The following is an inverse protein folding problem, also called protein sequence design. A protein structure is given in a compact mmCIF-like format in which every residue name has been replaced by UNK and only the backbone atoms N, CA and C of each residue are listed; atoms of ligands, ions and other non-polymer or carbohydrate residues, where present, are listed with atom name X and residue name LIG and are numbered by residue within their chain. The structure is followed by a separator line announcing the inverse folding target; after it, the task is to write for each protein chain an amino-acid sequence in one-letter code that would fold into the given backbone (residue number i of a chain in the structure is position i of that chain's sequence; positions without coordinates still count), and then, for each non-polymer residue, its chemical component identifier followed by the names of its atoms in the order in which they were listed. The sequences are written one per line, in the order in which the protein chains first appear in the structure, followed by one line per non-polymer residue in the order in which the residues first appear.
data_IF_795577744796
#
_entry.id   IF_795577744796
#
_cell.length_a   1.000
_cell.length_b   1.000
_cell.length_c   1.000
_cell.angle_alpha   90.00
_cell.angle_beta   90.00
_cell.angle_gamma   90.00
#
_symmetry.space_group_name_H-M   'P 1'
#
loop_
_entity.id
_entity.type
_entity.pdbx_description
1 polymer ?
#
# COMPACT_ATOMS: atom_id res chain seq x y z
N UNK A 1 5.28 16.84 6.74
CA UNK A 1 4.56 16.69 5.46
C UNK A 1 5.47 16.00 4.38
N UNK A 2 6.77 15.56 4.48
CA UNK A 2 7.54 15.05 3.59
C UNK A 2 7.11 13.28 3.52
N UNK A 3 7.05 13.13 4.79
CA UNK A 3 6.06 11.28 5.18
C UNK A 3 5.01 11.22 4.48
N UNK A 4 4.64 11.91 4.82
CA UNK A 4 2.99 12.36 3.80
C UNK A 4 3.22 12.22 2.38
N UNK A 5 4.06 13.01 2.12
CA UNK A 5 4.51 13.09 0.33
C UNK A 5 4.96 11.86 -0.27
N UNK A 6 5.93 11.29 0.87
CA UNK A 6 6.35 9.76 -0.16
C UNK A 6 4.84 8.51 -0.01
N UNK A 7 3.93 8.60 1.06
CA UNK A 7 2.99 7.97 1.03
C UNK A 7 1.72 7.98 0.25
N UNK A 8 1.63 9.54 -0.04
CA UNK A 8 0.61 9.97 -1.22
C UNK A 8 1.31 9.31 -3.05
N UNK A 9 3.00 9.74 -2.52
CA UNK A 9 3.86 9.24 -4.64
C UNK A 9 3.87 7.70 -4.62
N UNK A 10 4.01 7.04 -3.54
CA UNK A 10 3.91 5.47 -3.90
C UNK A 10 2.57 5.23 -3.79
N UNK A 11 1.49 5.45 -2.83
CA UNK A 11 0.00 4.65 -2.81
C UNK A 11 -0.25 5.51 -4.53
N UNK A 12 -0.52 6.52 -4.74
CA UNK A 12 -1.21 6.83 -6.45
C UNK A 12 -0.07 6.23 -7.29
N UNK A 13 0.96 6.30 -7.55
CA UNK A 13 1.53 5.66 -7.94
C UNK A 13 1.36 4.10 -8.66
N UNK A 14 0.85 2.96 -6.80
CA UNK A 14 0.55 2.21 -7.46
C UNK A 14 -0.73 2.12 -7.69
N UNK A 15 -1.68 2.46 -7.26
CA UNK A 15 -3.10 3.08 -8.22
C UNK A 15 -3.05 3.16 -9.57
N UNK A 16 -2.86 4.06 -9.95
CA UNK A 16 -2.22 3.99 -11.69
C UNK A 16 -1.82 2.76 -12.06
N UNK A 17 -0.70 2.25 -11.44
CA UNK A 17 0.24 1.07 -12.09
C UNK A 17 -0.97 -0.02 -11.93
N UNK A 18 -2.27 -0.49 -10.77
CA UNK A 18 -2.94 -0.94 -11.35
C UNK A 18 -4.24 -1.37 -12.11
N UNK A 19 -4.33 0.21 -12.01
CA UNK A 19 -5.72 0.84 -13.02
C UNK A 19 -5.41 1.34 -14.40
N UNK A 20 -4.13 1.42 -14.84
CA UNK A 20 -3.73 1.99 -15.94
C UNK A 20 -2.98 1.57 -16.75
N UNK A 21 -3.26 0.91 -18.21
CA UNK A 21 -1.88 0.51 -19.26
C UNK A 21 -0.56 1.30 -19.01
N UNK A 22 0.07 0.66 -18.82
CA UNK A 22 1.70 1.00 -18.41
C UNK A 22 2.24 2.43 -18.71
N UNK A 23 1.92 2.35 -20.21
CA UNK A 23 2.42 3.75 -20.80
C UNK A 23 2.18 4.78 -20.29
N UNK A 24 0.21 4.57 -20.18
CA UNK A 24 -0.76 5.67 -19.60
C UNK A 24 -0.25 5.98 -17.79
N UNK A 25 -0.04 4.65 -17.49
CA UNK A 25 0.34 4.57 -15.58
C UNK A 25 1.79 5.59 -15.63
N UNK A 26 2.73 5.54 -16.34
CA UNK A 26 4.11 6.28 -16.37
C UNK A 26 3.94 7.18 -16.50
N UNK A 27 3.08 8.01 -17.65
CA UNK A 27 3.11 9.58 -17.98
C UNK A 27 2.52 9.97 -16.79
N UNK A 28 1.01 9.27 -16.75
CA UNK A 28 0.44 9.70 -15.31
C UNK A 28 1.41 9.80 -14.19
N UNK A 29 2.32 9.08 -13.57
CA UNK A 29 3.03 9.17 -12.41
C UNK A 29 3.52 10.59 -12.99
N UNK A 30 4.49 10.60 -13.90
CA UNK A 30 5.32 11.27 -13.54
C UNK A 30 4.53 13.02 -13.37
N UNK A 31 3.73 12.89 -14.11
CA UNK A 31 3.18 14.09 -14.50
C UNK A 31 2.30 14.42 -13.16
N UNK A 32 1.78 13.38 -12.55
CA UNK A 32 1.60 13.87 -10.66
C UNK A 32 2.52 14.00 -9.91
N UNK A 33 3.54 13.21 -9.90
CA UNK A 33 4.35 13.18 -9.30
C UNK A 33 5.49 14.99 -9.53
N UNK A 34 5.59 15.71 -10.63
CA UNK A 34 5.84 16.97 -10.83
C UNK A 34 5.11 17.80 -10.19
N UNK A 35 3.79 17.46 -10.20
CA UNK A 35 3.05 18.51 -9.38
C UNK A 35 2.85 18.55 -7.82
N UNK A 36 3.20 17.33 -7.52
CA UNK A 36 2.93 17.01 -6.45
C UNK A 36 4.59 17.79 -5.61
N UNK A 37 5.11 17.31 -5.92
CA UNK A 37 6.41 17.93 -5.58
C UNK A 37 6.49 19.18 -5.67
N UNK A 38 6.40 19.79 -7.23
CA UNK A 38 6.35 21.38 -7.05
C UNK A 38 5.43 22.11 -5.97
N UNK A 39 3.83 21.30 -5.55
CA UNK A 39 2.81 21.67 -4.30
C UNK A 39 3.96 21.98 -3.03
N UNK A 40 4.18 20.60 -2.83
CA UNK A 40 5.30 20.35 -1.53
C UNK A 40 6.93 21.24 -1.15
N UNK A 41 7.10 21.84 -2.95
CA UNK A 41 8.50 22.96 -2.55
C UNK A 41 7.83 24.45 -2.36
N UNK A 42 6.59 24.72 -3.33
CA UNK A 42 6.63 25.78 -3.59
C UNK A 42 4.73 25.89 -2.51
N UNK A 43 4.35 25.35 -2.44
CA UNK A 43 2.64 25.42 -1.54
C UNK A 43 2.93 24.95 -0.31
N UNK A 44 3.68 24.23 -0.23
CA UNK A 44 3.95 23.68 1.50
C UNK A 44 5.13 24.37 1.89
N UNK A 45 5.87 25.11 1.54
CA UNK A 45 7.25 25.25 1.86
C UNK A 45 8.38 24.15 2.78
N UNK A 46 8.33 22.95 2.05
CA UNK A 46 9.37 21.75 2.14
C UNK A 46 10.72 22.27 1.74
N UNK A 47 11.75 21.68 2.66
CA UNK A 47 12.77 22.08 1.99
C UNK A 47 13.20 21.12 0.63
N UNK A 48 14.15 21.41 0.32
CA UNK A 48 14.77 21.01 -1.73
C UNK A 48 15.57 20.21 -1.53
N UNK A 49 15.91 19.51 0.17
CA UNK A 49 16.87 18.01 0.18
C UNK A 49 16.02 17.32 0.68
N UNK A 50 14.66 17.77 1.09
CA UNK A 50 13.77 16.97 1.87
C UNK A 50 12.81 16.23 0.41
N UNK A 51 12.55 17.02 -0.71
CA UNK A 51 11.45 16.65 -1.77
C UNK A 51 12.31 15.77 -2.78
N UNK A 52 13.63 16.07 -2.92
CA UNK A 52 14.45 15.29 -3.86
C UNK A 52 14.45 13.60 -2.89
N UNK A 53 14.77 13.54 -1.90
CA UNK A 53 15.09 12.03 -0.64
C UNK A 53 14.03 11.82 -1.75
N UNK A 54 12.70 12.26 -0.84
CA UNK A 54 10.98 11.50 -1.23
C UNK A 54 10.71 11.26 -2.92
N UNK A 55 11.42 12.15 -3.61
CA UNK A 55 11.29 11.38 -4.96
C UNK A 55 12.23 10.42 -5.46
N UNK A 56 13.26 10.53 -4.94
CA UNK A 56 14.78 9.16 -4.89
C UNK A 56 14.08 7.84 -4.47
N UNK A 57 13.30 7.85 -2.94
CA UNK A 57 12.58 6.65 -2.29
C UNK A 57 11.68 6.46 -3.33
N UNK A 58 10.73 7.32 -3.46
CA UNK A 58 9.74 6.80 -4.25
C UNK A 58 10.09 6.11 -5.52
N UNK A 59 10.69 6.93 -6.47
CA UNK A 59 11.44 6.30 -7.90
C UNK A 59 12.00 4.84 -7.03
N UNK A 60 12.60 4.57 -5.97
CA UNK A 60 13.39 3.12 -6.19
C UNK A 60 11.94 2.20 -5.53
N UNK A 61 11.69 2.79 -4.84
CA UNK A 61 9.95 2.06 -4.77
C UNK A 61 9.49 1.33 -6.21
N UNK A 62 9.38 2.10 -7.28
CA UNK A 62 8.40 1.73 -8.36
C UNK A 62 9.83 0.77 -9.03
N UNK A 63 10.53 0.83 -8.60
CA UNK A 63 11.64 0.19 -9.71
C UNK A 63 11.78 -1.60 -8.89
N UNK A 64 11.61 -1.70 -7.79
CA UNK A 64 11.74 -2.67 -6.90
C UNK A 64 10.50 -3.50 -6.53
N UNK A 65 9.58 -3.03 -6.75
CA UNK A 65 8.14 -3.35 -6.76
C UNK A 65 7.05 -3.54 -7.86
N UNK A 66 6.33 -4.29 -8.16
CA UNK A 66 5.27 -4.20 -9.24
C UNK A 66 3.80 -4.77 -8.34
N UNK A 67 2.76 -4.67 -8.65
CA UNK A 67 1.37 -4.53 -8.94
C UNK A 67 1.12 -5.61 -9.60
N UNK A 68 1.62 -6.31 -10.41
CA UNK A 68 0.96 -6.92 -10.86
C UNK A 68 0.64 -8.63 -10.27
N UNK A 69 0.10 -9.28 -10.42
CA UNK A 69 -0.63 -10.45 -10.20
C UNK A 69 0.30 -11.78 -10.74
N UNK A 70 0.67 -12.92 -10.00
CA UNK A 70 1.23 -13.78 -9.84
C UNK A 70 2.56 -13.73 -10.73
N UNK A 71 3.41 -12.10 -10.49
CA UNK A 71 4.37 -12.18 -10.52
C UNK A 71 5.70 -11.88 -9.18
N UNK A 72 6.89 -12.71 -9.15
CA UNK A 72 7.56 -12.24 -7.88
C UNK A 72 7.67 -11.49 -8.00
N UNK A 73 7.88 -10.52 -6.75
CA UNK A 73 8.21 -8.75 -6.59
C UNK A 73 9.89 -8.74 -6.90
N UNK A 74 10.47 -8.00 -7.58
CA UNK A 74 11.81 -8.20 -7.87
C UNK A 74 13.04 -7.76 -6.55
N UNK A 75 12.15 -6.75 -5.75
CA UNK A 75 13.31 -7.01 -4.24
C UNK A 75 12.72 -7.67 -3.16
N UNK A 76 11.30 -8.48 -3.43
CA UNK A 76 11.36 -9.13 -2.00
C UNK A 76 10.31 -8.39 -1.29
N UNK A 77 10.92 -8.75 0.12
CA UNK A 77 10.26 -7.77 1.04
C UNK A 77 11.15 -6.66 1.31
N UNK A 78 12.33 -6.46 0.97
CA UNK A 78 13.24 -5.57 1.24
C UNK A 78 12.80 -4.30 0.87
N UNK A 79 11.76 -3.92 -0.19
CA UNK A 79 11.49 -2.45 -0.57
C UNK A 79 10.04 -2.41 0.43
N UNK A 80 10.03 -3.10 1.20
CA UNK A 80 9.10 -2.40 2.20
C UNK A 80 9.57 -2.25 3.16
N UNK A 81 10.80 -3.10 3.74
CA UNK A 81 11.66 -2.76 4.99
C UNK A 81 11.86 -1.38 4.76
N UNK A 82 12.70 -1.33 3.45
CA UNK A 82 13.33 0.03 3.39
C UNK A 82 12.68 1.47 3.77
N UNK A 83 11.45 1.37 2.61
CA UNK A 83 9.79 2.22 2.97
C UNK A 83 9.53 2.30 4.29
N UNK A 84 9.51 1.30 5.52
CA UNK A 84 9.63 1.54 6.74
C UNK A 84 10.39 2.33 7.41
N UNK A 85 11.80 2.24 7.02
CA UNK A 85 13.20 2.43 7.89
C UNK A 85 12.89 4.35 7.11
N UNK A 86 12.62 4.71 6.11
CA UNK A 86 12.02 5.73 5.48
C UNK A 86 11.20 6.77 5.87
N UNK A 87 9.76 6.16 6.73
CA UNK A 87 8.97 7.00 6.61
C UNK A 87 9.64 6.73 8.16
N UNK A 88 9.75 6.69 8.59
CA UNK A 88 10.77 6.34 10.16
C UNK A 88 11.01 8.02 10.33
N UNK A 89 12.32 7.74 9.49
CA UNK A 89 13.32 8.86 9.61
C UNK A 89 12.49 9.98 8.90
N UNK A 90 12.04 10.09 7.82
CA UNK A 90 11.40 11.19 7.74
C UNK A 90 10.27 11.65 8.44
N UNK A 91 9.42 10.69 9.38
CA UNK A 91 8.39 11.37 10.47
C UNK A 91 9.49 12.14 11.34
N UNK A 92 10.76 11.14 12.42
CA UNK A 92 11.56 12.09 12.39
C UNK A 92 11.91 13.82 12.15
N UNK A 93 12.51 13.72 10.89
CA UNK A 93 12.63 15.11 9.46
C UNK A 93 11.51 15.62 9.91
N UNK A 94 10.52 15.56 9.64
CA UNK A 94 9.20 16.14 10.32
C UNK A 94 9.22 16.59 11.11
N UNK A 95 8.98 16.09 12.30
CA UNK A 95 8.78 17.04 13.53
C UNK A 95 10.13 17.21 13.69
N UNK A 96 11.00 17.44 13.53
CA UNK A 96 11.92 18.58 13.38
C UNK A 96 12.14 19.97 12.74
N UNK A 97 11.15 19.95 11.82
CA UNK A 97 11.01 20.50 10.51
C UNK A 97 10.07 21.86 11.52
N UNK A 98 10.09 22.82 10.94
CA UNK A 98 8.83 24.23 11.15
C UNK A 98 7.87 23.72 10.48
N UNK A 99 6.23 23.98 11.29
CA UNK A 99 4.96 23.77 10.38
C UNK A 99 5.27 24.36 8.86
N UNK A 100 4.60 23.29 8.07
CA UNK A 100 3.92 23.84 6.93
C UNK A 100 4.05 25.35 7.04
N UNK A 101 4.19 26.07 5.79
CA UNK A 101 4.21 27.50 5.35
C UNK A 101 4.10 27.25 3.95
N UNK A 102 3.08 28.27 3.45
CA UNK A 102 3.09 28.47 1.68
C UNK A 102 1.51 29.10 1.57
N UNK A 103 1.02 28.89 0.02
CA UNK A 103 -0.04 29.52 -0.78
C UNK A 103 -0.76 28.66 -0.30
N UNK A 104 -0.57 26.92 0.12
CA UNK A 104 -1.26 26.03 0.06
C UNK A 104 -2.38 25.73 1.37
N UNK A 105 -1.15 26.28 2.32
CA UNK A 105 -1.41 26.58 3.83
C UNK A 105 -2.18 27.62 4.19
N UNK A 106 -2.56 28.47 3.41
CA UNK A 106 -3.64 29.74 3.35
C UNK A 106 -4.57 29.62 2.85
N UNK A 107 -4.88 28.78 1.69
CA UNK A 107 -5.86 28.30 0.88
C UNK A 107 -6.50 27.26 1.95
N UNK A 108 -5.67 26.28 2.68
CA UNK A 108 -6.47 25.06 3.68
C UNK A 108 -7.11 25.99 4.69
N UNK A 109 -6.15 26.57 5.10
CA UNK A 109 -6.47 27.70 6.60
C UNK A 109 -8.16 28.19 6.33
N UNK A 110 -8.16 29.05 5.54
CA UNK A 110 -9.14 29.81 4.81
C UNK A 110 -10.22 28.89 4.47
N UNK A 111 -10.43 27.61 4.07
CA UNK A 111 -11.56 26.63 3.80
C UNK A 111 -11.80 26.62 4.99
N UNK A 112 -11.10 26.62 6.44
CA UNK A 112 -11.50 26.26 7.98
C UNK A 112 -12.15 26.83 8.89
N UNK A 113 -12.64 28.61 8.41
CA UNK A 113 -13.41 29.59 8.47
C UNK A 113 -14.66 29.38 9.25
N UNK A 114 -15.67 28.10 8.55
CA UNK A 114 -16.36 27.47 9.44
C UNK A 114 -16.68 26.82 10.51
N UNK A 115 -15.88 25.84 9.89
CA UNK A 115 -15.44 24.72 11.16
C UNK A 115 -14.41 24.27 11.45
N UNK A 116 -13.98 23.61 12.64
CA UNK A 116 -12.55 23.23 13.45
C UNK A 116 -11.89 22.07 12.39
N UNK A 117 -10.95 22.55 10.89
CA UNK A 117 -10.17 21.46 10.43
C UNK A 117 -9.41 20.68 11.19
N UNK A 118 -8.69 20.23 10.82
CA UNK A 118 -7.22 19.27 11.82
C UNK A 118 -6.29 20.37 10.89
N UNK A 119 -5.02 20.16 11.88
CA UNK A 119 -3.77 20.65 11.37
C UNK A 119 -3.52 20.12 9.78
N UNK A 120 -2.45 21.15 8.81
CA UNK A 120 -2.54 20.65 7.81
C UNK A 120 -1.62 19.40 7.29
N UNK A 121 -0.56 19.21 8.72
CA UNK A 121 0.42 18.29 8.47
C UNK A 121 -0.73 16.66 8.89
N UNK A 122 -1.57 16.52 9.87
CA UNK A 122 -2.26 15.59 9.95
C UNK A 122 -3.28 15.34 8.80
N UNK A 123 -3.50 16.57 7.87
CA UNK A 123 -4.88 16.39 6.93
C UNK A 123 -3.75 15.36 5.28
N UNK A 124 -2.74 15.86 5.67
CA UNK A 124 -1.79 15.36 4.74
C UNK A 124 -1.51 14.45 4.95
N UNK A 125 -0.70 13.71 6.36
CA UNK A 125 -0.86 12.69 6.71
C UNK A 125 -1.86 11.55 6.64
N UNK A 126 -3.16 11.89 6.52
CA UNK A 126 -4.39 11.48 6.74
C UNK A 126 -4.64 10.58 5.27
N UNK A 127 -4.27 11.60 4.08
CA UNK A 127 -4.45 11.92 2.44
C UNK A 127 -3.26 10.82 2.14
N UNK A 128 -2.33 11.11 2.53
CA UNK A 128 -1.23 10.10 2.14
C UNK A 128 -1.36 9.00 2.53
N UNK A 129 -1.78 8.54 3.72
CA UNK A 129 -1.68 7.29 4.49
C UNK A 129 -3.18 6.08 4.11
N UNK A 130 -4.54 7.07 3.60
CA UNK A 130 -5.28 6.65 2.88
C UNK A 130 -5.11 6.11 1.68
N UNK A 131 -4.48 6.82 0.09
CA UNK A 131 -4.20 6.32 -1.07
C UNK A 131 -2.84 5.40 -0.66
N UNK A 132 -2.02 5.21 0.22
CA UNK A 132 -1.04 4.56 0.35
C UNK A 132 -1.56 3.05 0.91
N UNK A 133 -3.35 2.72 1.65
CA UNK A 133 -3.24 1.45 2.54
C UNK A 133 -4.55 1.28 1.14
N UNK A 134 -4.99 1.37 -0.28
CA UNK A 134 -5.28 0.99 -1.06
C UNK A 134 -4.67 0.19 -1.81
N UNK A 135 -3.38 0.38 -2.78
CA UNK A 135 -3.09 -0.62 -3.78
C UNK A 135 -1.61 -1.11 -2.89
N UNK A 136 -0.55 -0.07 -2.25
CA UNK A 136 0.61 -0.18 -1.75
C UNK A 136 0.28 -1.37 -1.23
N UNK A 137 -0.75 -1.59 0.08
CA UNK A 137 -0.85 -2.25 0.85
C UNK A 137 -0.94 -3.70 0.51
N UNK A 138 -1.55 -3.96 -0.89
CA UNK A 138 -1.45 -5.30 -1.98
C UNK A 138 -0.31 -5.69 -1.96
N UNK A 139 0.88 -4.57 -2.33
CA UNK A 139 2.01 -4.98 -2.72
C UNK A 139 2.76 -5.49 -1.54
N UNK A 140 2.83 -4.99 -0.43
CA UNK A 140 3.60 -5.41 0.49
C UNK A 140 2.75 -6.29 1.33
N UNK A 141 1.44 -7.13 1.20
CA UNK A 141 0.94 -8.14 1.89
C UNK A 141 1.19 -9.44 1.36
N UNK A 142 1.44 -9.17 -0.68
CA UNK A 142 2.08 -9.92 -1.40
C UNK A 142 3.00 -10.49 -1.05
N UNK A 143 4.15 -9.13 -1.00
CA UNK A 143 5.49 -9.93 -0.77
C UNK A 143 5.50 -10.49 0.37
N UNK A 144 5.30 -10.57 1.62
CA UNK A 144 5.20 -11.29 2.58
C UNK A 144 4.84 -12.44 2.51
N UNK A 145 3.55 -12.87 1.54
CA UNK A 145 3.31 -14.01 1.11
C UNK A 145 3.96 -14.64 0.46
N UNK A 146 4.62 -14.31 -0.93
CA UNK A 146 5.63 -14.66 -1.06
C UNK A 146 6.94 -15.32 -0.54
N UNK A 147 7.23 -14.78 1.09
CA UNK A 147 8.26 -15.07 1.52
C UNK A 147 8.14 -16.65 2.42
N UNK A 148 6.65 -16.46 2.83
CA UNK A 148 6.33 -17.90 3.69
C UNK A 148 5.76 -18.84 3.52
N UNK A 149 4.77 -18.31 2.21
CA UNK A 149 4.47 -19.81 1.20
C UNK A 149 5.23 -20.50 0.54
N UNK A 150 6.07 -21.56 0.88
CA UNK A 150 6.83 -22.34 0.13
C UNK A 150 5.86 -22.56 -1.65
N UNK A 151 6.52 -22.01 -2.15
CA UNK A 151 5.66 -22.22 -3.86
C UNK A 151 5.98 -23.91 -3.89
N UNK A 152 4.97 -24.36 -4.22
CA UNK A 152 5.03 -25.79 -5.18
C UNK A 152 6.60 -25.50 -6.07
N UNK A 153 7.36 -26.25 -5.78
CA UNK A 153 8.71 -25.89 -7.40
C UNK A 153 7.55 -26.32 -8.13
N UNK A 154 7.44 -25.38 -9.12
CA UNK A 154 6.89 -25.62 -10.60
C UNK A 154 8.30 -26.71 -11.07
N UNK A 155 8.26 -28.04 -12.01
CA UNK A 155 8.71 -28.32 -12.35
C UNK A 155 10.00 -27.86 -13.07
N UNK A 156 11.42 -27.69 -13.06
CA UNK A 156 12.05 -27.01 -13.41
C UNK A 156 11.84 -26.53 -14.95
N UNK A 157 11.99 -25.40 -15.41
CA UNK A 157 11.56 -25.27 -17.03
C UNK A 157 12.41 -26.40 -18.01
N UNK A 158 11.84 -27.38 -17.93
CA UNK A 158 12.17 -28.05 -18.91
C UNK A 158 11.83 -28.13 -20.32
N UNK A 159 12.33 -27.49 -21.55
CA UNK A 159 12.94 -27.55 -22.45
C UNK A 159 11.66 -28.52 -23.29
N UNK A 160 10.85 -28.24 -22.85
CA UNK A 160 9.29 -28.88 -23.80
C UNK A 160 10.06 -28.93 -25.74
N UNK A 161 10.17 -29.78 -26.35
CA UNK A 161 10.30 -29.44 -27.69
C UNK A 161 9.53 -29.03 -28.20
N UNK A 162 9.49 -28.07 -29.22
CA UNK A 162 8.51 -27.07 -29.69
C UNK A 162 7.12 -28.07 -29.80
N UNK A 163 7.78 -29.03 -30.83
CA UNK A 163 5.98 -29.90 -30.66
C UNK A 163 5.41 -30.12 -29.42
N UNK A 164 5.84 -30.27 -28.40
CA UNK A 164 4.87 -30.44 -26.81
C UNK A 164 4.27 -28.76 -26.53
N UNK A 165 4.43 -28.29 -27.22
CA UNK A 165 3.91 -26.61 -26.64
C UNK A 165 3.11 -26.47 -27.84
N UNK A 166 2.88 -27.05 -29.06
CA UNK A 166 1.97 -27.11 -29.81
C UNK A 166 0.63 -27.95 -30.06
N UNK A 167 1.02 -29.06 -28.79
CA UNK A 167 -0.10 -30.26 -28.40
C UNK A 167 -1.03 -30.05 -27.12
N UNK A 168 -0.41 -29.17 -26.44
CA UNK A 168 -0.91 -28.73 -25.36
C UNK A 168 -2.22 -28.08 -25.38
N UNK A 169 -3.54 -28.75 -25.15
CA UNK A 169 -4.66 -28.69 -25.37
C UNK A 169 -4.75 -27.47 -24.49
N UNK A 170 -5.39 -25.64 -24.72
CA UNK A 170 -5.35 -24.95 -23.84
C UNK A 170 -5.74 -25.65 -22.84
N UNK A 171 -4.79 -24.99 -21.76
CA UNK A 171 -5.40 -25.42 -20.30
C UNK A 171 -6.83 -24.85 -19.64
N UNK A 172 -7.63 -25.79 -20.07
CA UNK A 172 -8.82 -24.65 -19.64
C UNK A 172 -8.38 -24.23 -17.72
N UNK A 173 -8.14 -22.99 -18.22
CA UNK A 173 -8.31 -22.06 -16.80
C UNK A 173 -10.02 -22.46 -16.45
N UNK A 174 -9.84 -23.12 -15.27
CA UNK A 174 -10.83 -23.06 -14.86
C UNK A 174 -11.21 -21.46 -14.14
N UNK A 175 -11.47 -20.71 -15.18
CA UNK A 175 -12.00 -19.26 -14.57
C UNK A 175 -13.39 -20.01 -13.96
N UNK A 176 -13.47 -20.00 -12.47
CA UNK A 176 -14.47 -19.57 -12.15
C UNK A 176 -14.59 -17.64 -12.24
N UNK A 177 -15.68 -17.55 -12.06
CA UNK A 177 -15.97 -16.07 -12.12
C UNK A 177 -15.26 -15.52 -11.31
N UNK A 178 -14.10 -14.83 -11.43
CA UNK A 178 -13.30 -14.51 -10.12
C UNK A 178 -13.95 -12.68 -9.87
N UNK A 179 -14.52 -12.95 -8.97
CA UNK A 179 -15.47 -11.91 -8.34
C UNK A 179 -14.35 -11.23 -7.72
N UNK A 180 -14.64 -9.96 -8.56
CA UNK A 180 -13.10 -8.60 -8.15
C UNK A 180 -13.41 -8.29 -7.03
N UNK A 181 -14.30 -8.79 -6.23
CA UNK A 181 -15.01 -8.08 -4.59
C UNK A 181 -13.69 -8.70 -4.08
N UNK A 182 -12.73 -9.82 -4.36
CA UNK A 182 -11.22 -10.22 -3.38
C UNK A 182 -10.78 -9.11 -3.22
N UNK A 183 -10.31 -8.11 -4.33
CA UNK A 183 -9.31 -7.34 -5.01
C UNK A 183 -9.56 -5.70 -3.88
N UNK A 184 -11.41 -5.64 -4.14
CA UNK A 184 -11.39 -4.35 -3.33
C UNK A 184 -11.79 -4.61 -1.89
N UNK A 185 -12.03 -5.64 -1.19
CA UNK A 185 -12.18 -5.94 0.36
C UNK A 185 -10.89 -5.75 1.09
N UNK A 186 -9.84 -5.93 0.79
CA UNK A 186 -8.89 -6.12 1.15
C UNK A 186 -8.32 -4.57 1.83
N UNK A 187 -8.59 -3.37 0.80
CA UNK A 187 -7.93 -2.34 0.95
C UNK A 187 -9.59 -1.41 1.79
N UNK A 188 -10.57 -1.68 1.74
CA UNK A 188 -11.63 -1.61 2.47
C UNK A 188 -11.60 -1.27 3.92
N UNK A 189 -11.34 -3.26 3.94
CA UNK A 189 -10.84 -3.37 5.56
C UNK A 189 -9.88 -2.86 6.15
N UNK A 190 -8.66 -1.89 5.47
CA UNK A 190 -7.90 -1.57 6.18
C UNK A 190 -7.74 -0.30 6.29
N UNK A 191 -9.11 0.81 4.79
CA UNK A 191 -9.41 1.46 5.76
C UNK A 191 -10.29 1.81 6.87
N UNK A 192 -11.48 0.96 6.78
CA UNK A 192 -12.25 0.18 8.03
C UNK A 192 -11.36 0.23 9.66
N UNK A 193 -10.46 -0.22 9.47
CA UNK A 193 -9.28 -0.52 10.89
C UNK A 193 -8.77 0.75 11.04
N UNK A 194 -8.14 1.47 9.52
CA UNK A 194 -6.98 2.53 10.18
C UNK A 194 -8.47 3.83 10.75
N UNK A 195 -9.48 3.93 10.38
CA UNK A 195 -10.63 4.92 10.50
C UNK A 195 -11.40 5.04 11.53
N UNK A 196 -11.17 3.59 12.19
CA UNK A 196 -12.23 2.92 13.57
C UNK A 196 -11.27 3.39 14.51
N UNK A 197 -10.09 3.13 14.36
CA UNK A 197 -8.76 3.59 15.27
C UNK A 197 -8.28 5.23 15.35
N UNK A 198 -8.68 6.04 14.36
CA UNK A 198 -8.75 6.94 14.13
C UNK A 198 -9.77 7.15 15.04
N UNK A 199 -10.49 6.96 15.22
CA UNK A 199 -11.99 7.31 15.62
C UNK A 199 -12.24 7.35 17.16
N UNK A 200 -11.18 6.71 17.55
CA UNK A 200 -11.19 6.21 19.07
C UNK A 200 -11.90 4.61 19.20
N UNK A 201 -12.61 3.91 18.36
CA UNK A 201 -13.62 3.25 18.17
C UNK A 201 -12.79 1.69 18.08
N UNK A 202 -11.71 1.80 18.79
CA UNK A 202 -10.94 0.25 19.31
C UNK A 202 -11.66 -0.72 19.30
N UNK A 203 -12.22 -0.80 19.83
CA UNK A 203 -13.49 -1.72 20.17
C UNK A 203 -14.45 -2.61 19.05
N UNK A 204 -14.35 -1.65 18.16
CA UNK A 204 -15.27 -1.76 16.73
C UNK A 204 -13.96 -2.43 15.79
N UNK A 205 -12.71 -1.96 16.31
CA UNK A 205 -11.94 -2.24 15.03
C UNK A 205 -11.87 -4.19 15.46
N UNK A 206 -11.46 -4.13 16.83
CA UNK A 206 -11.56 -5.53 17.44
C UNK A 206 -12.85 -6.54 16.85
N UNK A 207 -14.10 -6.20 16.70
CA UNK A 207 -14.92 -6.97 16.30
C UNK A 207 -14.87 -7.05 14.90
N UNK A 208 -13.91 -6.29 14.01
CA UNK A 208 -13.91 -6.43 12.62
C UNK A 208 -12.66 -7.40 12.90
N UNK A 209 -11.82 -7.86 13.25
CA UNK A 209 -10.79 -8.85 13.50
C UNK A 209 -11.15 -10.05 13.97
N UNK A 210 -11.83 -10.17 14.89
CA UNK A 210 -13.14 -11.29 15.55
C UNK A 210 -13.75 -11.60 14.46
N UNK A 211 -14.78 -10.92 13.57
CA UNK A 211 -15.56 -11.53 12.60
C UNK A 211 -15.06 -12.04 11.33
N UNK A 212 -13.57 -11.14 10.79
CA UNK A 212 -12.66 -11.86 9.97
C UNK A 212 -12.57 -13.23 10.10
N UNK A 213 -12.04 -14.02 11.48
CA UNK A 213 -11.46 -14.29 12.33
C UNK A 213 -12.43 -15.38 12.16
N UNK A 214 -14.04 -15.40 12.71
CA UNK A 214 -14.76 -16.47 12.63
C UNK A 214 -15.31 -16.81 11.70
N UNK A 215 -15.74 -16.34 10.66
CA UNK A 215 -16.10 -16.25 9.37
C UNK A 215 -15.35 -17.27 8.42
N UNK A 216 -13.98 -17.45 8.42
CA UNK A 216 -12.81 -18.18 8.17
C UNK A 216 -12.62 -19.19 8.62
N UNK A 217 -12.72 -19.29 10.44
CA UNK A 217 -12.41 -21.00 10.96
C UNK A 217 -12.86 -22.01 10.27
N UNK A 218 -14.20 -21.85 9.55
CA UNK A 218 -14.39 -23.39 8.73
C UNK A 218 -13.47 -23.59 7.94
N UNK A 219 -13.04 -22.84 7.19
CA UNK A 219 -12.07 -23.14 5.86
C UNK A 219 -10.80 -23.02 6.46
N UNK A 220 -10.14 -22.10 7.50
CA UNK A 220 -8.57 -23.24 8.05
C UNK A 220 -8.66 -24.20 8.87
N UNK A 221 -10.00 -24.39 9.30
CA UNK A 221 -9.90 -25.88 10.00
C UNK A 221 -9.83 -27.25 9.22
N UNK A 222 -10.50 -26.85 7.89
CA UNK A 222 -10.28 -27.97 6.86
C UNK A 222 -9.34 -28.20 6.30
N UNK A 223 -8.52 -27.13 6.52
CA UNK A 223 -6.51 -27.19 5.54
C UNK A 223 -6.08 -28.19 6.34
N UNK A 224 -5.51 -29.33 5.27
CA UNK A 224 -5.42 -30.88 6.13
C UNK A 224 -3.29 -30.45 6.24
N UNK A 225 -2.68 -31.36 5.98
CA UNK A 225 -1.55 -31.95 6.52
C UNK A 225 -0.48 -30.47 6.17
N UNK A 226 -0.66 -29.74 5.10
CA UNK A 226 0.30 -28.82 5.08
C UNK A 226 -0.27 -27.45 5.80
N UNK A 227 -1.71 -27.09 6.40
CA UNK A 227 -1.91 -25.86 6.46
C UNK A 227 -1.29 -24.46 6.12
N UNK A 228 -1.47 -24.94 5.14
CA UNK A 228 -1.24 -23.34 4.11
C UNK A 228 -2.00 -22.44 3.67
N UNK A 229 -3.26 -22.52 3.91
CA UNK A 229 -4.44 -21.92 3.99
C UNK A 229 -4.57 -20.87 5.15
N UNK A 230 -3.99 -21.74 6.21
CA UNK A 230 -4.11 -20.84 7.46
C UNK A 230 -3.15 -20.37 7.41
N UNK A 231 -1.65 -20.38 7.29
CA UNK A 231 -0.92 -19.62 7.26
C UNK A 231 -1.04 -18.17 6.30
N UNK A 232 -1.53 -18.59 5.02
CA UNK A 232 -1.59 -17.39 3.83
C UNK A 232 -2.85 -16.62 4.82
N UNK A 233 -3.98 -17.02 5.31
CA UNK A 233 -4.63 -16.06 5.99
C UNK A 233 -4.53 -15.26 7.13
N UNK A 234 -3.71 -15.93 7.89
CA UNK A 234 -2.69 -14.96 9.41
C UNK A 234 -1.69 -14.76 8.85
N UNK A 235 -0.46 -14.53 7.90
CA UNK A 235 0.60 -13.59 7.52
C UNK A 235 -0.66 -12.43 6.74
N UNK A 236 -1.27 -13.06 6.13
CA UNK A 236 -2.28 -11.69 4.96
C UNK A 236 -2.84 -10.80 5.87
N UNK A 237 -3.56 -11.57 7.17
CA UNK A 237 -4.23 -10.53 7.65
C UNK A 237 -3.24 -9.91 8.49
N UNK A 238 -2.47 -10.78 9.63
CA UNK A 238 -1.68 -9.74 10.41
C UNK A 238 -1.03 -8.72 9.49
N UNK A 239 -0.18 -8.57 8.62
CA UNK A 239 0.23 -8.12 7.64
C UNK A 239 -0.36 -6.98 7.36
N UNK A 240 -1.28 -7.06 6.93
CA UNK A 240 -2.71 -5.88 6.53
C UNK A 240 -2.72 -5.25 7.76
N UNK A 241 -3.63 -6.01 8.58
CA UNK A 241 -3.76 -5.03 10.04
C UNK A 241 -3.18 -3.96 10.50
N UNK A 242 -1.53 -4.65 10.48
CA UNK A 242 -0.12 -4.00 11.17
C UNK A 242 0.17 -2.45 9.83
N UNK A 243 -0.13 -2.48 9.05
CA UNK A 243 -0.03 -1.54 7.80
C UNK A 243 -1.28 -0.57 8.42
N UNK A 244 -2.10 -0.76 8.56
CA UNK A 244 -3.77 0.22 8.78
C UNK A 244 -3.39 0.55 10.10
N UNK A 245 -3.01 0.36 11.43
CA UNK A 245 -2.67 0.39 12.04
C UNK A 245 -1.36 1.58 12.48
N UNK A 246 -0.54 0.96 11.72
CA UNK A 246 0.55 1.88 11.76
C UNK A 246 0.69 3.01 10.86
N UNK A 247 -0.73 3.18 10.33
CA UNK A 247 -0.97 4.67 9.52
C UNK A 247 -1.77 5.42 10.02
N UNK A 248 -2.71 4.81 11.05
CA UNK A 248 -3.34 5.30 11.61
C UNK A 248 -2.55 5.97 12.78
N UNK A 249 -1.69 4.90 13.18
CA UNK A 249 -0.80 5.90 14.30
C UNK A 249 0.17 7.30 13.78
N UNK A 250 0.96 7.05 12.75
CA UNK A 250 1.31 7.73 11.68
C UNK A 250 0.50 9.11 11.82
N UNK A 251 -0.79 9.33 11.69
CA UNK A 251 -2.07 10.06 10.85
C UNK A 251 -2.30 10.87 13.03
N UNK A 252 -2.54 10.19 13.93
CA UNK A 252 -2.37 10.25 15.35
C UNK A 252 -1.00 11.10 16.04
N UNK A 253 0.06 10.78 15.47
CA UNK A 253 1.11 11.52 15.44
C UNK A 253 1.56 12.67 14.72
N UNK A 254 1.05 12.49 13.50
CA UNK A 254 1.57 13.59 12.70
C UNK A 254 1.03 15.33 13.36
#
# INVERSE_FOLDING_TARGET
MLTALLLGLVGGADLLRTHLARRAAAATVIALWSVALAAALVGLGAPLLGVVVVAALGGAWLLLTTTAEGRRPPGGLKPAAGLVVAVLLLSVADRSGGAATGPLVDVYTALGRSDPVPPVDQALMALGAAVFLLESGNVIVRAALYRELAQPEGPPPRRLPLRARLSRPPAEEVRLPDLRGGRAIGPLERMLVAGLTLAGAVGLAGAVFAAKGIVRFPEISRDGASGAKAEYFLVGSLVSWTLALSCAALVAFA
#
